data_IF_721797701082
#
_entry.id   IF_721797701082
#
_cell.length_a   1.000
_cell.length_b   1.000
_cell.length_c   1.000
_cell.angle_alpha   90.00
_cell.angle_beta   90.00
_cell.angle_gamma   90.00
#
_symmetry.space_group_name_H-M   'P 1'
#
loop_
_entity.id
_entity.type
_entity.pdbx_description
1 polymer ?
#
# COMPACT_ATOMS: atom_id res chain seq x y z
N UNK A 1 23.51 15.89 56.44
CA UNK A 1 25.37 15.79 55.66
C UNK A 1 24.83 16.37 54.02
N UNK A 2 25.22 17.15 53.13
CA UNK A 2 26.16 18.43 52.93
C UNK A 2 27.05 17.39 52.58
N UNK A 3 26.91 17.08 51.20
CA UNK A 3 27.54 18.45 50.08
C UNK A 3 27.54 18.20 48.69
N UNK A 4 26.85 19.11 48.12
CA UNK A 4 28.07 19.89 46.75
C UNK A 4 28.45 18.77 45.93
N UNK A 5 27.87 18.85 45.00
CA UNK A 5 28.55 19.54 43.30
C UNK A 5 28.00 20.47 42.74
N UNK A 6 27.46 21.42 42.38
CA UNK A 6 27.13 22.24 41.57
C UNK A 6 28.20 23.05 40.48
N UNK A 7 28.14 22.25 39.46
CA UNK A 7 29.06 23.05 38.59
C UNK A 7 28.37 23.59 37.35
N UNK A 8 27.12 24.65 37.14
CA UNK A 8 27.11 25.93 36.18
C UNK A 8 27.55 25.56 35.36
N UNK A 9 26.92 25.58 34.09
CA UNK A 9 27.31 26.39 32.67
C UNK A 9 26.57 26.91 32.52
N UNK A 10 25.94 28.00 33.12
CA UNK A 10 26.13 29.47 32.67
C UNK A 10 25.06 29.73 31.11
N UNK A 11 23.97 30.62 31.78
CA UNK A 11 23.31 31.17 30.54
C UNK A 11 24.15 32.17 29.51
N UNK A 12 23.95 32.07 28.62
CA UNK A 12 24.73 33.51 27.99
C UNK A 12 23.16 33.64 27.07
N UNK A 13 22.18 34.36 27.75
CA UNK A 13 21.36 35.54 27.39
C UNK A 13 22.05 36.65 26.48
N UNK A 14 21.48 36.64 24.99
CA UNK A 14 21.41 38.37 24.83
C UNK A 14 20.82 38.15 23.28
N UNK A 15 19.46 38.05 22.89
CA UNK A 15 19.09 39.13 22.50
C UNK A 15 19.08 40.07 21.50
N UNK A 16 17.61 39.30 20.39
CA UNK A 16 17.62 39.87 19.09
C UNK A 16 16.11 39.68 19.41
N UNK A 17 15.17 40.66 19.30
CA UNK A 17 14.61 41.84 18.14
C UNK A 17 13.81 41.55 17.70
N UNK A 18 11.90 41.48 17.71
CA UNK A 18 11.37 41.44 16.73
C UNK A 18 11.15 41.20 15.39
N UNK A 19 10.31 40.30 15.05
CA UNK A 19 9.75 40.98 13.59
C UNK A 19 8.55 39.94 13.88
N UNK A 20 7.16 40.87 13.74
CA UNK A 20 6.12 39.95 13.45
C UNK A 20 6.13 39.78 12.21
N UNK A 21 5.91 38.83 11.35
CA UNK A 21 5.94 38.18 9.90
C UNK A 21 4.73 37.63 9.66
N UNK A 22 3.52 38.44 9.37
CA UNK A 22 2.06 37.97 8.64
C UNK A 22 2.24 38.19 7.37
N UNK A 23 2.90 36.56 6.73
CA UNK A 23 2.76 36.75 5.76
C UNK A 23 1.23 35.74 5.59
N UNK A 24 0.29 36.05 5.05
CA UNK A 24 -1.01 35.49 4.75
C UNK A 24 -0.17 34.27 3.95
N UNK A 25 -0.75 32.44 3.88
CA UNK A 25 -0.63 31.71 2.94
C UNK A 25 -1.92 30.88 3.52
N UNK A 26 -2.86 31.27 1.94
CA UNK A 26 -4.00 30.16 1.93
C UNK A 26 -3.28 29.17 1.29
N UNK A 27 -4.21 27.86 1.73
CA UNK A 27 -3.69 26.82 1.06
C UNK A 27 -2.18 25.75 1.02
N UNK A 28 -2.27 25.13 2.29
CA UNK A 28 -1.99 23.60 2.02
C UNK A 28 -2.70 22.86 3.10
N UNK A 29 -4.40 22.25 2.37
CA UNK A 29 -5.07 21.41 2.81
C UNK A 29 -4.38 20.03 2.31
N UNK A 30 -3.07 19.74 3.65
CA UNK A 30 -2.17 18.73 3.33
C UNK A 30 -2.69 17.57 4.53
N UNK A 31 -4.58 17.34 4.19
CA UNK A 31 -4.49 15.78 4.78
C UNK A 31 -3.89 14.91 3.85
N UNK A 32 -2.81 14.79 4.61
CA UNK A 32 -1.63 13.89 4.75
C UNK A 32 -2.68 12.40 4.53
N UNK A 33 -2.93 12.06 3.03
CA UNK A 33 -3.77 10.50 2.94
C UNK A 33 -2.50 9.79 3.25
N UNK A 34 -2.64 9.26 4.69
CA UNK A 34 -2.74 7.89 4.95
C UNK A 34 -2.26 6.92 3.89
N UNK A 35 -1.00 6.77 4.05
CA UNK A 35 -0.14 5.16 3.68
C UNK A 35 -1.60 4.24 4.74
N UNK A 36 -2.83 3.78 3.64
CA UNK A 36 -2.85 2.81 3.48
C UNK A 36 -1.70 2.06 2.18
N UNK A 37 -0.82 1.18 2.77
CA UNK A 37 -0.02 0.27 1.91
C UNK A 37 -0.55 -0.71 2.86
N UNK A 38 -2.05 -0.90 2.69
CA UNK A 38 -2.69 -2.19 3.06
C UNK A 38 -1.69 -2.91 2.13
N UNK A 39 -0.98 -4.01 2.39
CA UNK A 39 -0.58 -5.15 1.74
C UNK A 39 -1.86 -5.73 1.02
N UNK A 40 -1.85 -4.73 -0.24
CA UNK A 40 -2.04 -5.42 -1.43
C UNK A 40 -1.72 -6.46 -1.94
N UNK A 41 -1.84 -7.86 -1.54
CA UNK A 41 -1.17 -8.57 -2.36
C UNK A 41 -1.84 -8.44 -3.83
N UNK A 42 -0.72 -8.60 -4.64
CA UNK A 42 -0.21 -7.94 -5.89
C UNK A 42 -0.94 -9.67 -6.62
N UNK A 43 -1.56 -9.96 -7.46
CA UNK A 43 -2.40 -11.44 -8.29
C UNK A 43 -0.78 -11.45 -9.01
N UNK A 44 -0.64 -12.65 -8.76
CA UNK A 44 0.63 -13.54 -9.89
C UNK A 44 0.24 -13.46 -10.57
N UNK A 45 -0.80 -12.89 -11.13
CA UNK A 45 -1.03 -13.07 -13.02
C UNK A 45 -1.32 -11.68 -13.31
N UNK A 46 -1.19 -11.00 -14.48
CA UNK A 46 -1.40 -9.78 -15.22
C UNK A 46 -2.54 -10.28 -16.30
N UNK A 47 -2.95 -11.03 -16.68
CA UNK A 47 -3.35 -11.67 -17.86
C UNK A 47 -4.71 -12.62 -16.89
N UNK A 48 -6.22 -12.16 -17.13
CA UNK A 48 -7.13 -13.46 -16.48
C UNK A 48 -7.08 -14.58 -17.01
N UNK A 49 -6.84 -15.35 -16.27
CA UNK A 49 -6.29 -17.06 -16.99
C UNK A 49 -7.83 -17.38 -17.36
N UNK A 50 -9.08 -16.75 -17.49
CA UNK A 50 -10.67 -17.56 -18.19
C UNK A 50 -10.57 -16.39 -19.45
N UNK A 51 -10.59 -15.48 -19.14
CA UNK A 51 -11.02 -14.22 -20.31
C UNK A 51 -9.63 -14.17 -21.26
N UNK A 52 -8.43 -14.14 -20.57
CA UNK A 52 -7.56 -13.28 -21.53
C UNK A 52 -7.34 -12.26 -21.16
N UNK A 53 -8.01 -11.41 -20.76
CA UNK A 53 -7.99 -10.40 -20.72
C UNK A 53 -6.80 -9.06 -19.23
N UNK A 54 -6.20 -8.09 -19.39
CA UNK A 54 -5.53 -7.53 -18.48
C UNK A 54 -6.51 -7.57 -17.18
N UNK A 55 -6.19 -8.18 -15.85
CA UNK A 55 -6.46 -8.09 -14.80
C UNK A 55 -7.06 -6.78 -13.91
N UNK A 56 -8.06 -7.00 -13.18
CA UNK A 56 -8.68 -5.46 -12.80
C UNK A 56 -9.04 -5.65 -11.69
N UNK A 57 -7.78 -4.65 -10.98
CA UNK A 57 -7.76 -4.28 -9.02
C UNK A 57 -9.00 -4.69 -8.83
N UNK A 58 -10.50 -3.72 -8.82
CA UNK A 58 -11.57 -3.65 -8.33
C UNK A 58 -12.44 -5.36 -8.37
N UNK A 59 -12.19 -6.09 -9.10
CA UNK A 59 -12.45 -7.03 -9.28
C UNK A 59 -12.11 -8.00 -7.88
N UNK A 60 -10.99 -7.78 -7.49
CA UNK A 60 -10.10 -8.25 -6.31
C UNK A 60 -9.43 -9.85 -6.68
N UNK A 61 -8.87 -10.52 -5.99
CA UNK A 61 -8.15 -11.86 -6.16
C UNK A 61 -9.02 -12.95 -5.47
N UNK A 62 -8.15 -14.19 -5.85
CA UNK A 62 -8.41 -15.29 -5.00
C UNK A 62 -7.40 -15.77 -5.12
N UNK A 63 -7.63 -16.65 -3.34
CA UNK A 63 -6.02 -16.98 -3.03
C UNK A 63 -6.26 -18.86 -3.72
N UNK A 64 -5.12 -19.78 -4.57
CA UNK A 64 -5.15 -20.61 -5.18
C UNK A 64 -3.86 -20.95 -5.16
N UNK A 65 -3.90 -22.59 -4.39
CA UNK A 65 -2.49 -22.81 -4.58
C UNK A 65 -1.31 -21.96 -3.89
N UNK A 66 -1.84 -20.85 -2.65
CA UNK A 66 -1.14 -20.08 -1.85
C UNK A 66 -0.39 -18.93 -3.10
N UNK A 67 -1.06 -18.89 -3.52
CA UNK A 67 -0.63 -17.60 -4.84
C UNK A 67 -1.87 -16.82 -4.76
N UNK A 68 -2.38 -15.64 -5.07
CA UNK A 68 -3.32 -14.57 -5.37
C UNK A 68 -3.55 -14.44 -6.86
N UNK A 69 -5.41 -15.15 -7.28
CA UNK A 69 -5.00 -14.63 -8.72
C UNK A 69 -6.17 -13.71 -9.06
N UNK A 70 -5.89 -13.13 -9.74
CA UNK A 70 -6.36 -11.89 -10.25
C UNK A 70 -7.54 -11.81 -12.01
N UNK A 71 -9.13 -11.52 -11.88
CA UNK A 71 -9.23 -11.65 -12.62
C UNK A 71 -9.91 -10.12 -13.71
N UNK A 72 -10.13 -10.54 -14.76
CA UNK A 72 -10.90 -9.34 -15.37
C UNK A 72 -11.89 -8.54 -15.12
N UNK A 73 -13.03 -9.53 -14.80
CA UNK A 73 -14.46 -8.93 -14.54
C UNK A 73 -15.11 -10.41 -13.12
N UNK A 74 -15.95 -9.83 -12.56
CA UNK A 74 -16.69 -10.53 -11.57
C UNK A 74 -17.20 -11.98 -12.02
N UNK A 75 -18.22 -11.79 -13.26
CA UNK A 75 -18.15 -13.39 -13.92
C UNK A 75 -17.22 -14.29 -14.27
N UNK A 76 -15.79 -13.71 -14.37
CA UNK A 76 -14.46 -14.60 -14.49
C UNK A 76 -14.20 -15.53 -13.21
N UNK A 77 -14.21 -14.34 -11.67
CA UNK A 77 -14.06 -14.74 -10.45
C UNK A 77 -15.49 -15.84 -10.11
N UNK A 78 -16.37 -15.48 -10.34
CA UNK A 78 -17.52 -16.52 -10.29
C UNK A 78 -17.14 -17.44 -10.97
N UNK A 79 -17.11 -17.88 -12.01
CA UNK A 79 -16.67 -18.32 -13.10
C UNK A 79 -15.61 -20.01 -12.68
N UNK A 80 -14.45 -18.90 -12.32
CA UNK A 80 -13.32 -19.57 -11.20
C UNK A 80 -13.66 -20.54 -10.35
N UNK A 81 -14.61 -19.75 -9.53
CA UNK A 81 -14.90 -20.37 -8.27
C UNK A 81 -15.93 -21.76 -8.52
N UNK A 82 -16.50 -21.39 -9.45
CA UNK A 82 -17.54 -22.82 -10.11
C UNK A 82 -16.36 -24.41 -11.10
N UNK A 83 -15.21 -23.83 -11.23
CA UNK A 83 -14.34 -24.64 -11.78
C UNK A 83 -13.84 -26.08 -10.90
N UNK A 84 -13.84 -27.12 -11.72
CA UNK A 84 -12.88 -27.76 -11.06
C UNK A 84 -11.33 -27.65 -10.49
N UNK A 85 -10.47 -28.01 -9.48
CA UNK A 85 -8.87 -27.71 -9.59
C UNK A 85 -8.32 -27.69 -10.73
N UNK A 86 -8.20 -29.08 -11.52
CA UNK A 86 -7.79 -29.34 -12.24
C UNK A 86 -7.86 -28.48 -13.48
N UNK A 87 -9.36 -27.27 -13.94
CA UNK A 87 -9.46 -26.69 -14.71
C UNK A 87 -8.72 -25.53 -14.39
N UNK A 88 -8.98 -24.96 -13.47
CA UNK A 88 -8.09 -23.67 -12.28
C UNK A 88 -6.67 -24.04 -12.57
N UNK A 89 -6.07 -25.18 -12.61
CA UNK A 89 -4.76 -25.54 -12.53
C UNK A 89 -4.22 -25.42 -14.00
N UNK A 90 -5.20 -25.59 -15.36
CA UNK A 90 -4.64 -25.52 -16.06
C UNK A 90 -4.68 -24.00 -17.02
N UNK A 91 -5.94 -23.41 -16.07
CA UNK A 91 -6.02 -21.68 -16.98
C UNK A 91 -4.71 -21.00 -15.92
N UNK A 92 -4.79 -21.35 -14.61
CA UNK A 92 -3.86 -20.54 -14.45
C UNK A 92 -1.81 -21.04 -14.71
N UNK A 93 -2.00 -22.26 -15.30
CA UNK A 93 -0.79 -22.44 -15.61
C UNK A 93 -0.66 -21.47 -17.08
N UNK A 94 -1.65 -20.88 -17.79
CA UNK A 94 -1.79 -20.63 -19.46
C UNK A 94 -1.32 -19.04 -18.94
N UNK A 95 -1.77 -18.59 -17.69
CA UNK A 95 -1.55 -17.11 -17.45
C UNK A 95 -0.39 -16.60 -16.38
N UNK A 96 -0.01 -18.06 -15.93
CA UNK A 96 2.30 -17.41 -15.89
C UNK A 96 2.91 -18.23 -16.69
N UNK A 97 3.10 -17.38 -17.76
CA UNK A 97 4.24 -18.39 -18.17
C UNK A 97 5.36 -18.66 -17.54
N UNK A 98 5.72 -19.83 -17.79
CA UNK A 98 7.04 -20.45 -17.38
C UNK A 98 8.17 -20.19 -17.79
N UNK A 99 9.26 -19.14 -17.69
CA UNK A 99 10.40 -19.23 -17.92
C UNK A 99 11.29 -19.60 -17.47
#
# INVERSE_FOLDING_TARGET
MKSILTVFIAAVALGSLATVGVTAGCASNGANATASNELAVQPVNEVCPIGGHDVVPSVGTVSYMGKEVGFCCEGCLDGWQAMTPAEKDAALAAAMPTE
#
